data_IF_336711582612
#
_entry.id   IF_336711582612
#
_cell.length_a   1.000
_cell.length_b   1.000
_cell.length_c   1.000
_cell.angle_alpha   90.00
_cell.angle_beta   90.00
_cell.angle_gamma   90.00
#
_symmetry.space_group_name_H-M   'P 1'
#
loop_
_entity.id
_entity.type
_entity.pdbx_description
1 polymer ?
#
# COMPACT_ATOMS: atom_id res chain seq x y z
N UNK A 1 14.74 -41.51 -3.71
CA UNK A 1 13.24 -40.95 -3.61
C UNK A 1 13.16 -39.17 -3.38
N UNK A 2 13.38 -39.16 -4.73
CA UNK A 2 13.95 -37.44 -5.26
C UNK A 2 12.44 -36.87 -5.29
N UNK A 3 12.06 -35.88 -3.94
CA UNK A 3 11.13 -34.78 -4.15
C UNK A 3 11.63 -33.33 -5.11
N UNK A 4 11.32 -32.97 -6.13
CA UNK A 4 11.76 -31.89 -6.51
C UNK A 4 11.61 -30.26 -6.21
N UNK A 5 12.11 -29.77 -5.48
CA UNK A 5 12.22 -28.29 -5.56
C UNK A 5 11.92 -28.00 -6.69
N UNK A 6 10.74 -27.66 -7.48
CA UNK A 6 10.49 -26.56 -8.27
C UNK A 6 10.67 -25.01 -7.62
N UNK A 7 12.10 -24.59 -7.63
CA UNK A 7 12.09 -22.84 -7.21
C UNK A 7 12.01 -22.35 -8.28
N UNK A 8 10.54 -22.08 -8.97
CA UNK A 8 11.16 -21.16 -10.08
C UNK A 8 11.69 -20.14 -9.86
N UNK A 9 12.67 -19.63 -10.34
CA UNK A 9 13.19 -18.52 -10.14
C UNK A 9 12.95 -17.04 -10.80
N UNK A 10 12.04 -16.65 -9.98
CA UNK A 10 11.63 -15.42 -10.18
C UNK A 10 12.69 -14.34 -11.13
N UNK A 11 12.57 -14.65 -12.41
CA UNK A 11 13.32 -13.57 -12.69
C UNK A 11 13.13 -12.14 -12.43
N UNK A 12 14.42 -11.63 -12.51
CA UNK A 12 14.58 -10.20 -11.42
C UNK A 12 14.77 -9.25 -13.03
N UNK A 13 13.83 -9.01 -13.16
CA UNK A 13 13.92 -8.29 -14.69
C UNK A 13 13.09 -6.60 -14.41
N UNK A 14 13.08 -6.10 -13.45
CA UNK A 14 12.19 -5.01 -12.92
C UNK A 14 13.80 -3.54 -13.17
N UNK A 15 14.13 -3.69 -13.76
CA UNK A 15 14.49 -2.33 -14.23
C UNK A 15 14.57 -1.14 -12.93
N UNK A 16 15.33 -0.48 -12.28
CA UNK A 16 15.18 0.87 -11.18
C UNK A 16 14.21 1.59 -11.86
N UNK A 17 14.06 2.17 -12.88
CA UNK A 17 13.09 2.81 -13.56
C UNK A 17 11.04 2.09 -13.26
N UNK A 18 11.27 0.96 -13.41
CA UNK A 18 10.27 0.09 -12.69
C UNK A 18 9.46 0.55 -11.21
N UNK A 19 10.89 -0.11 -10.48
CA UNK A 19 10.76 0.37 -8.88
C UNK A 19 10.30 1.50 -8.68
N UNK A 20 11.23 2.80 -8.95
CA UNK A 20 10.81 4.09 -8.48
C UNK A 20 9.32 4.67 -9.03
N UNK A 21 8.89 3.57 -10.35
CA UNK A 21 7.07 3.92 -10.94
C UNK A 21 5.90 2.95 -10.00
N UNK A 22 6.18 1.54 -9.79
CA UNK A 22 5.42 1.68 -8.54
C UNK A 22 5.51 1.97 -7.48
N UNK A 23 6.54 2.26 -6.66
CA UNK A 23 6.92 3.02 -5.45
C UNK A 23 6.23 4.38 -5.62
N UNK A 24 6.09 5.07 -6.67
CA UNK A 24 5.82 6.81 -6.72
C UNK A 24 3.89 6.33 -7.53
N UNK A 25 3.65 4.99 -7.37
CA UNK A 25 1.80 4.76 -7.79
C UNK A 25 1.80 4.30 -6.60
N UNK A 26 2.29 3.38 -5.45
CA UNK A 26 1.95 3.36 -4.68
C UNK A 26 1.39 4.33 -3.62
N UNK A 27 2.41 5.85 -3.42
CA UNK A 27 2.53 6.41 -2.89
C UNK A 27 0.97 7.33 -3.20
N UNK A 28 1.40 7.94 -4.28
CA UNK A 28 0.10 8.96 -5.20
C UNK A 28 -1.01 8.06 -4.77
N UNK A 29 -1.44 7.54 -3.98
CA UNK A 29 -2.68 6.84 -3.95
C UNK A 29 -4.14 7.39 -3.85
N UNK A 30 -5.61 6.69 -4.03
CA UNK A 30 -6.89 7.39 -3.88
C UNK A 30 -6.92 8.57 -2.95
N UNK A 31 -6.24 7.97 -1.61
CA UNK A 31 -6.29 8.91 -0.35
C UNK A 31 -5.38 10.29 -0.17
N UNK A 32 -4.72 10.66 -1.16
CA UNK A 32 -4.23 11.89 -1.16
C UNK A 32 -5.36 12.76 -2.27
N UNK A 33 -6.14 12.36 -3.08
CA UNK A 33 -7.18 13.09 -3.70
C UNK A 33 -8.29 13.06 -2.91
N UNK A 34 -9.15 11.59 -2.89
CA UNK A 34 -10.53 11.63 -1.99
C UNK A 34 -10.45 12.16 -0.47
N UNK A 35 -9.07 11.57 -0.16
CA UNK A 35 -9.27 11.78 1.50
C UNK A 35 -9.04 13.61 1.98
N UNK A 36 -7.72 13.77 0.96
CA UNK A 36 -7.59 15.52 1.20
C UNK A 36 -8.87 16.17 1.39
N UNK A 37 -9.45 15.55 0.22
CA UNK A 37 -10.69 16.76 -0.56
C UNK A 37 -11.53 17.04 1.14
N UNK A 38 -11.89 15.75 1.89
CA UNK A 38 -12.42 15.62 3.06
C UNK A 38 -11.62 16.44 4.61
N UNK A 39 -10.50 16.11 4.41
CA UNK A 39 -9.66 16.68 5.60
C UNK A 39 -9.46 17.91 5.27
N UNK A 40 -9.46 18.63 4.28
CA UNK A 40 -9.23 20.38 4.47
C UNK A 40 -10.22 20.71 4.59
N UNK A 41 -11.70 20.14 3.93
CA UNK A 41 -12.64 20.83 4.58
C UNK A 41 -13.30 20.89 6.07
N UNK A 42 -12.83 20.13 6.31
CA UNK A 42 -12.61 19.71 8.27
C UNK A 42 -11.83 20.43 9.06
N UNK A 43 -10.57 20.65 8.35
CA UNK A 43 -9.20 20.48 9.62
C UNK A 43 -9.02 22.03 9.24
N UNK A 44 -9.17 22.93 8.04
CA UNK A 44 -8.85 24.01 7.59
C UNK A 44 -7.29 24.68 7.18
N UNK A 45 -6.38 25.31 7.78
CA UNK A 45 -5.67 25.43 6.78
C UNK A 45 -4.27 25.16 7.55
N UNK A 46 -4.73 23.93 9.08
CA UNK A 46 -3.79 23.80 10.32
C UNK A 46 -3.34 22.51 9.12
N UNK A 47 -4.25 21.81 8.44
CA UNK A 47 -3.75 20.35 7.38
C UNK A 47 -2.34 20.21 7.16
N UNK A 48 -1.76 21.49 6.67
CA UNK A 48 -0.36 21.71 6.37
C UNK A 48 0.50 21.01 7.06
N UNK A 49 0.31 21.61 8.17
CA UNK A 49 1.59 21.34 9.26
C UNK A 49 1.13 19.81 10.25
N UNK A 50 -0.50 19.06 10.08
CA UNK A 50 -0.67 17.81 10.15
C UNK A 50 0.04 16.71 9.44
N UNK A 51 -0.09 17.29 7.98
CA UNK A 51 0.56 16.39 6.84
C UNK A 51 2.20 16.23 7.04
N UNK A 52 2.74 18.23 7.18
CA UNK A 52 4.17 17.84 7.46
C UNK A 52 4.84 17.33 8.48
N UNK A 53 4.28 16.81 10.18
CA UNK A 53 4.90 16.19 11.09
C UNK A 53 4.41 14.58 10.73
N UNK A 54 3.29 14.20 9.73
CA UNK A 54 3.13 12.82 9.34
C UNK A 54 4.26 12.47 8.24
N UNK A 55 4.23 13.12 7.53
CA UNK A 55 5.54 12.87 6.58
C UNK A 55 6.40 12.80 6.75
N UNK A 56 7.33 13.91 8.39
CA UNK A 56 8.22 13.41 8.55
C UNK A 56 8.23 12.45 9.52
N UNK A 57 7.45 11.23 10.24
CA UNK A 57 7.47 10.98 10.77
C UNK A 57 7.60 9.24 9.82
N UNK A 58 6.57 9.51 8.78
CA UNK A 58 6.68 8.25 7.98
C UNK A 58 8.13 7.72 7.04
N UNK A 59 8.58 9.08 6.77
CA UNK A 59 10.20 9.41 6.62
C UNK A 59 11.35 8.38 6.95
N UNK A 60 11.30 8.98 8.85
CA UNK A 60 11.74 8.48 9.24
C UNK A 60 11.43 7.02 9.52
N UNK A 61 10.41 6.34 9.36
CA UNK A 61 10.06 4.96 9.63
C UNK A 61 10.28 4.23 8.17
N UNK A 62 10.11 5.00 6.69
CA UNK A 62 10.75 4.62 5.53
C UNK A 62 12.27 4.23 5.74
N UNK A 63 12.84 5.00 5.86
CA UNK A 63 14.53 5.59 6.40
C UNK A 63 14.84 4.00 6.96
N UNK A 64 14.35 3.84 8.21
CA UNK A 64 15.11 3.03 9.11
C UNK A 64 14.52 1.40 8.27
N UNK A 65 12.99 1.24 7.78
CA UNK A 65 12.90 -0.11 6.80
C UNK A 65 14.11 -0.40 5.66
N UNK A 66 14.33 1.23 5.32
CA UNK A 66 15.27 0.70 4.04
C UNK A 66 16.72 0.30 4.49
N UNK A 67 17.32 0.95 5.66
CA UNK A 67 18.32 0.17 6.07
C UNK A 67 18.59 -0.92 6.36
N UNK A 68 17.39 -1.66 7.16
CA UNK A 68 16.70 -3.04 7.46
C UNK A 68 16.66 -4.25 6.08
N UNK A 69 16.03 -3.89 4.53
CA UNK A 69 15.82 -4.55 3.51
C UNK A 69 17.37 -4.52 2.88
N UNK A 70 18.04 -3.35 2.87
CA UNK A 70 19.87 -3.64 3.14
C UNK A 70 20.67 -4.58 3.23
N UNK A 71 20.24 -4.56 4.29
CA UNK A 71 21.55 -5.32 5.36
C UNK A 71 20.68 -7.07 5.42
N UNK A 72 19.57 -7.18 5.05
CA UNK A 72 19.40 -8.69 4.60
C UNK A 72 18.21 -8.47 3.31
N UNK A 73 18.56 -8.42 2.05
CA UNK A 73 17.82 -8.60 0.98
C UNK A 73 17.09 -9.62 0.88
N UNK A 74 15.88 -9.88 1.98
CA UNK A 74 15.26 -11.08 1.81
C UNK A 74 13.44 -10.51 0.73
N UNK A 75 13.22 -11.63 -0.15
CA UNK A 75 11.88 -11.46 -0.78
C UNK A 75 10.94 -11.44 0.19
N UNK A 76 10.75 -10.82 1.57
CA UNK A 76 9.93 -10.48 2.48
C UNK A 76 9.33 -9.36 2.74
N UNK A 77 7.81 -9.30 3.20
CA UNK A 77 7.13 -7.85 3.88
C UNK A 77 7.76 -7.80 5.23
N UNK A 78 7.37 -6.67 6.03
CA UNK A 78 7.58 -6.63 7.29
C UNK A 78 7.43 -7.75 7.77
N UNK A 79 5.99 -8.42 7.93
CA UNK A 79 5.92 -9.41 8.61
C UNK A 79 6.79 -10.45 8.76
N UNK A 80 7.79 -10.48 8.20
CA UNK A 80 8.62 -11.16 7.73
C UNK A 80 9.98 -10.67 9.03
N UNK A 81 9.90 -9.70 9.30
CA UNK A 81 11.21 -9.17 10.09
C UNK A 81 10.10 -9.33 11.24
N UNK A 82 8.82 -9.09 11.26
CA UNK A 82 8.35 -8.86 12.94
C UNK A 82 8.69 -10.64 13.61
N UNK A 83 8.53 -11.48 12.19
CA UNK A 83 8.78 -13.22 12.67
C UNK A 83 10.42 -13.13 13.26
N UNK A 84 10.78 -12.82 12.57
CA UNK A 84 12.46 -12.97 13.08
C UNK A 84 12.85 -12.43 13.87
N UNK A 85 12.34 -11.43 14.35
CA UNK A 85 12.89 -10.19 15.67
C UNK A 85 12.20 -10.61 16.95
N UNK A 86 10.93 -10.90 16.82
CA UNK A 86 9.91 -10.77 17.67
C UNK A 86 8.88 -12.16 17.81
N UNK A 87 9.18 -12.86 17.12
CA UNK A 87 8.93 -14.59 17.06
C UNK A 87 7.66 -15.03 16.24
N UNK A 88 6.86 -15.51 16.37
CA UNK A 88 6.19 -16.16 15.39
C UNK A 88 4.96 -15.71 15.62
N UNK A 89 4.36 -15.29 17.06
CA UNK A 89 2.99 -14.46 17.25
C UNK A 89 2.96 -13.06 16.38
N UNK A 90 4.37 -12.05 16.67
CA UNK A 90 4.31 -11.30 16.00
C UNK A 90 4.21 -11.75 14.65
N UNK A 91 4.81 -11.84 13.89
CA UNK A 91 5.17 -12.73 12.61
C UNK A 91 3.21 -12.74 12.30
N UNK A 92 2.62 -13.63 13.04
CA UNK A 92 1.52 -13.49 12.46
C UNK A 92 0.05 -13.11 12.62
N UNK A 93 0.50 -12.04 13.83
CA UNK A 93 -0.22 -10.65 13.82
C UNK A 93 -0.30 -9.95 13.15
N UNK A 94 1.54 -9.19 12.81
CA UNK A 94 1.57 -8.36 11.56
C UNK A 94 0.99 -9.26 10.27
N UNK A 95 1.42 -10.28 10.43
CA UNK A 95 0.69 -10.49 8.38
C UNK A 95 -0.85 -10.30 8.63
N UNK A 96 -1.75 -10.61 9.52
CA UNK A 96 -3.03 -10.57 9.65
C UNK A 96 -3.47 -8.96 9.78
N UNK A 97 -2.78 -8.11 10.47
CA UNK A 97 -3.07 -6.81 9.95
C UNK A 97 -2.76 -6.23 8.70
N UNK A 98 -1.60 -6.88 7.87
CA UNK A 98 -1.05 -6.27 6.84
C UNK A 98 -2.54 -7.01 5.72
N UNK A 99 -3.09 -8.61 5.81
CA UNK A 99 -4.00 -8.67 5.40
C UNK A 99 -4.95 -7.98 5.37
N UNK A 100 -5.49 -7.41 6.25
CA UNK A 100 -6.22 -6.37 6.92
C UNK A 100 -6.28 -5.23 6.24
N UNK A 101 -5.33 -4.67 6.01
CA UNK A 101 -5.02 -3.47 5.83
C UNK A 101 -5.42 -3.33 4.06
N UNK A 102 -4.56 -4.84 3.77
CA UNK A 102 -4.83 -4.42 1.89
C UNK A 102 -6.56 -4.38 1.75
N UNK A 103 -7.34 -5.30 2.49
CA UNK A 103 -8.43 -5.36 1.96
C UNK A 103 -9.51 -3.92 2.29
N UNK A 104 -8.63 -3.31 3.33
CA UNK A 104 -9.75 -2.12 3.79
C UNK A 104 -9.03 -1.14 2.64
N UNK A 105 -7.56 -0.96 2.07
CA UNK A 105 -7.21 -0.01 1.15
C UNK A 105 -8.19 -0.34 -0.16
N UNK A 106 -8.31 -1.52 -0.70
CA UNK A 106 -8.97 -2.16 -1.77
C UNK A 106 -10.59 -1.66 -1.88
N UNK A 107 -11.07 -1.48 -0.40
CA UNK A 107 -12.06 -1.22 -0.85
C UNK A 107 -12.30 0.36 -0.92
N UNK A 108 -11.80 1.21 0.07
CA UNK A 108 -11.22 2.46 -0.14
C UNK A 108 -10.80 2.91 -1.74
N UNK A 109 -10.53 2.33 -2.37
CA UNK A 109 -10.24 2.60 -3.56
C UNK A 109 -11.44 1.65 -4.61
N UNK A 110 -11.90 0.98 -4.22
CA UNK A 110 -13.15 0.88 -5.03
C UNK A 110 -14.23 1.89 -4.78
N UNK A 111 -14.11 2.44 -3.66
CA UNK A 111 -15.54 3.47 -3.32
C UNK A 111 -14.99 4.99 -4.00
N UNK A 112 -13.47 4.91 -4.13
CA UNK A 112 -12.78 6.21 -4.65
C UNK A 112 -13.57 6.46 -6.22
N UNK A 113 -12.92 5.09 -7.04
CA UNK A 113 -13.35 5.11 -8.26
C UNK A 113 -14.72 4.99 -8.53
N UNK A 114 -15.63 4.57 -7.94
CA UNK A 114 -17.07 4.74 -8.04
C UNK A 114 -17.33 6.44 -7.80
N UNK A 115 -16.77 6.88 -6.95
CA UNK A 115 -16.99 8.27 -6.65
C UNK A 115 -16.53 8.95 -8.14
N UNK A 116 -15.33 8.94 -8.84
CA UNK A 116 -14.66 9.78 -9.34
C UNK A 116 -15.59 9.18 -10.99
N UNK A 117 -16.14 7.82 -11.35
CA UNK A 117 -17.03 7.32 -12.36
C UNK A 117 -18.20 8.25 -12.27
N UNK A 118 -18.99 8.13 -11.40
CA UNK A 118 -19.81 9.29 -11.16
C UNK A 118 -20.02 10.34 -11.04
N UNK A 119 -18.66 11.05 -10.85
CA UNK A 119 -18.70 12.27 -11.31
C UNK A 119 -18.28 13.17 -12.89
N UNK A 120 -18.03 12.48 -13.33
CA UNK A 120 -17.84 12.52 -14.93
C UNK A 120 -18.99 11.63 -15.52
N UNK A 121 -19.83 10.57 -15.30
CA UNK A 121 -20.58 9.89 -16.23
C UNK A 121 -21.60 9.44 -14.91
N UNK A 122 -22.51 10.72 -14.75
CA UNK A 122 -23.40 10.28 -13.37
C UNK A 122 -24.44 8.87 -13.74
N UNK A 123 -25.11 8.55 -15.17
CA UNK A 123 -25.70 7.83 -15.52
C UNK A 123 -25.18 6.68 -15.18
N UNK A 124 -23.62 6.17 -15.26
CA UNK A 124 -23.25 4.81 -14.65
C UNK A 124 -23.42 4.49 -13.32
N UNK A 125 -24.20 3.87 -12.47
CA UNK A 125 -24.34 2.94 -11.65
C UNK A 125 -23.24 2.33 -10.97
N UNK A 126 -22.56 2.81 -9.37
CA UNK A 126 -21.09 2.62 -9.23
C UNK A 126 -21.25 1.07 -8.93
N UNK A 127 -21.80 -0.09 -8.59
CA UNK A 127 -21.80 -1.02 -9.30
C UNK A 127 -20.86 -1.99 -10.23
N UNK A 128 -21.14 -1.19 -11.19
CA UNK A 128 -21.04 -1.65 -12.28
C UNK A 128 -19.55 -1.13 -12.95
N UNK A 129 -19.19 -0.13 -12.42
CA UNK A 129 -17.57 0.41 -12.19
C UNK A 129 -16.68 -0.66 -11.05
N UNK A 130 -17.55 -0.48 -10.03
CA UNK A 130 -16.78 -1.83 -9.46
C UNK A 130 -16.51 -3.32 -9.61
N UNK A 131 -17.47 -3.66 -10.40
CA UNK A 131 -16.99 -5.23 -11.00
C UNK A 131 -16.29 -4.76 -12.47
N UNK A 132 -16.04 -4.06 -13.08
CA UNK A 132 -14.80 -3.80 -14.54
C UNK A 132 -13.44 -3.25 -13.62
N UNK A 133 -13.80 -2.81 -12.88
CA UNK A 133 -12.37 -2.70 -11.84
C UNK A 133 -11.68 -4.33 -11.35
N UNK A 134 -12.41 -4.68 -10.48
CA UNK A 134 -12.28 -5.91 -9.87
C UNK A 134 -12.27 -7.17 -10.35
N UNK A 135 -12.94 -7.12 -11.82
CA UNK A 135 -13.32 -8.59 -12.73
C UNK A 135 -12.25 -8.74 -13.43
#
# INVERSE_FOLDING_TARGET
MEGQQHGEQLKRGLKNRHIQLIALGGAIGTGLFLGSASVIQSAGPGIILGYAIAGFIAFLIMRQLGEMVVEEPVAGSFSHFAYKYWGSFAGFASGWNYWVLYVLVAMAELTAVGKYIQFWYPEIPTWVSAAVFFG
#
